data_IF_755192406022
#
_entry.id   IF_755192406022
#
_cell.length_a   1.000
_cell.length_b   1.000
_cell.length_c   1.000
_cell.angle_alpha   90.00
_cell.angle_beta   90.00
_cell.angle_gamma   90.00
#
_symmetry.space_group_name_H-M   'P 1'
#
loop_
_entity.id
_entity.type
_entity.pdbx_description
1 polymer ?
#
# COMPACT_ATOMS: atom_id res chain seq x y z
N UNK A 1 9.25 -3.07 14.71
CA UNK A 1 7.82 -2.99 14.44
C UNK A 1 7.42 -4.71 14.35
N UNK A 2 7.76 -5.06 13.39
CA UNK A 2 6.97 -6.45 12.96
C UNK A 2 7.60 -7.61 13.94
N UNK A 3 8.30 -7.27 14.93
CA UNK A 3 9.21 -8.75 15.25
C UNK A 3 9.28 -9.99 14.33
N UNK A 4 9.31 -9.61 13.16
CA UNK A 4 10.14 -10.50 11.94
C UNK A 4 10.95 -9.27 10.92
N UNK A 5 12.27 -9.14 10.78
CA UNK A 5 12.73 -8.74 9.98
C UNK A 5 12.70 -8.87 8.42
N UNK A 6 11.86 -10.00 8.25
CA UNK A 6 12.00 -10.18 6.81
C UNK A 6 10.56 -9.97 6.54
N UNK A 7 9.48 -9.14 7.36
CA UNK A 7 8.11 -9.16 7.41
C UNK A 7 7.73 -8.40 5.84
N UNK A 8 8.51 -7.81 5.32
CA UNK A 8 8.64 -7.18 3.97
C UNK A 8 8.75 -8.13 2.66
N UNK A 9 9.22 -9.03 3.27
CA UNK A 9 10.12 -9.98 1.89
C UNK A 9 9.14 -11.41 2.36
N UNK A 10 9.21 -12.02 3.12
CA UNK A 10 8.70 -12.85 3.62
C UNK A 10 7.42 -13.81 2.97
N UNK A 11 6.54 -13.46 1.72
CA UNK A 11 5.56 -13.44 1.09
C UNK A 11 3.81 -12.97 1.56
N UNK A 12 4.22 -12.13 3.03
CA UNK A 12 2.80 -11.42 3.55
C UNK A 12 2.52 -10.47 2.20
N UNK A 13 1.30 -10.31 1.71
CA UNK A 13 0.64 -9.52 0.99
C UNK A 13 0.10 -8.20 1.79
N UNK A 14 0.64 -6.98 0.79
CA UNK A 14 0.41 -5.40 1.40
C UNK A 14 -0.17 -4.93 0.82
N UNK A 15 -1.18 -4.55 0.60
CA UNK A 15 -2.27 -3.70 0.08
C UNK A 15 -1.33 -2.09 0.35
N UNK A 16 -1.86 -0.86 -0.55
CA UNK A 16 -1.28 0.26 -0.31
C UNK A 16 -2.06 0.96 1.04
N UNK A 17 -3.21 0.72 1.54
CA UNK A 17 -3.78 0.75 2.66
C UNK A 17 -2.99 0.58 3.80
N UNK A 18 -2.71 -1.13 3.86
CA UNK A 18 -1.52 -1.56 4.79
C UNK A 18 -0.38 -0.72 4.90
N UNK A 19 0.52 -0.35 3.59
CA UNK A 19 1.95 0.49 3.52
C UNK A 19 1.41 1.91 4.21
N UNK A 20 -0.04 2.43 3.63
CA UNK A 20 -0.16 3.63 4.37
C UNK A 20 -0.37 3.33 6.02
N UNK A 21 -0.35 2.54 6.70
CA UNK A 21 -0.84 2.08 8.06
C UNK A 21 0.23 2.54 8.45
N UNK A 22 1.51 1.72 8.34
CA UNK A 22 2.85 1.99 8.52
C UNK A 22 3.65 3.40 8.09
N UNK A 23 3.30 3.82 7.16
CA UNK A 23 4.10 5.14 6.93
C UNK A 23 3.10 6.53 7.63
N UNK A 24 2.84 6.08 9.13
CA UNK A 24 2.18 7.17 9.77
C UNK A 24 3.01 8.07 10.66
N UNK A 25 2.98 8.95 11.01
CA UNK A 25 3.51 9.79 12.16
C UNK A 25 3.02 9.25 13.47
N UNK A 26 1.69 8.79 13.23
CA UNK A 26 1.48 7.80 14.64
C UNK A 26 0.92 6.78 14.06
N UNK A 27 0.93 5.55 14.68
CA UNK A 27 0.66 4.07 14.24
C UNK A 27 0.32 3.58 16.04
N UNK A 28 -1.05 3.21 15.81
CA UNK A 28 -2.01 3.21 15.04
C UNK A 28 -2.32 5.08 14.20
N UNK A 29 -2.82 4.89 13.01
CA UNK A 29 -3.49 6.23 12.70
C UNK A 29 -4.12 7.20 13.37
N UNK A 30 -4.29 8.47 13.78
CA UNK A 30 -5.10 8.83 14.47
C UNK A 30 -4.78 9.27 15.60
N UNK A 31 -4.40 8.06 16.67
CA UNK A 31 -3.43 8.31 17.89
C UNK A 31 -2.74 9.06 18.49
N UNK A 32 -2.63 10.02 18.43
CA UNK A 32 -1.83 11.22 18.73
C UNK A 32 -1.32 10.81 20.16
N UNK A 33 0.34 10.94 19.60
CA UNK A 33 1.54 10.76 21.27
C UNK A 33 1.63 9.01 20.86
N UNK A 34 0.86 8.26 20.10
CA UNK A 34 1.68 6.80 19.61
C UNK A 34 2.78 7.21 19.39
N UNK A 35 3.75 6.02 19.19
CA UNK A 35 5.03 5.70 17.98
C UNK A 35 4.83 5.76 16.74
N UNK A 36 5.63 6.54 16.02
CA UNK A 36 5.69 6.72 14.32
C UNK A 36 5.68 4.76 13.53
N UNK A 37 4.60 4.59 12.65
CA UNK A 37 5.19 3.49 11.63
C UNK A 37 6.68 3.70 11.12
N UNK A 38 6.68 2.21 11.21
CA UNK A 38 8.33 2.05 10.38
C UNK A 38 9.03 2.67 9.53
N UNK A 39 7.90 3.09 8.50
CA UNK A 39 8.37 4.00 7.01
C UNK A 39 7.96 5.62 7.35
N UNK A 40 7.91 6.01 8.46
CA UNK A 40 8.03 7.59 9.07
C UNK A 40 8.51 8.23 9.60
N UNK A 41 9.05 8.80 9.77
CA UNK A 41 9.95 9.51 10.73
C UNK A 41 8.79 9.92 12.04
N UNK A 42 9.41 10.38 13.29
CA UNK A 42 8.25 10.76 14.36
C UNK A 42 8.23 12.04 14.35
N UNK A 43 6.78 12.37 14.58
CA UNK A 43 6.26 13.57 14.28
C UNK A 43 7.11 14.63 14.44
N UNK A 44 7.94 14.96 15.71
CA UNK A 44 8.64 16.43 15.25
C UNK A 44 9.69 16.48 14.15
N UNK A 45 9.60 15.23 13.07
CA UNK A 45 10.26 15.59 11.50
C UNK A 45 9.80 14.85 10.88
N UNK A 46 8.29 15.07 11.25
CA UNK A 46 7.56 14.47 9.68
C UNK A 46 6.12 15.94 9.40
N UNK A 47 6.17 15.61 8.01
CA UNK A 47 5.53 16.62 7.46
C UNK A 47 4.99 16.12 6.00
N UNK A 48 4.30 17.02 5.10
CA UNK A 48 3.51 16.25 4.06
C UNK A 48 4.81 16.50 2.97
N UNK A 49 5.84 16.87 3.15
CA UNK A 49 6.86 17.20 2.45
C UNK A 49 8.34 15.93 3.31
N UNK A 50 7.96 15.78 3.78
CA UNK A 50 8.86 14.73 4.63
C UNK A 50 8.39 13.40 5.74
N UNK A 51 7.65 12.33 4.45
CA UNK A 51 7.07 11.23 5.06
C UNK A 51 7.56 10.65 5.03
N UNK A 52 9.21 10.47 5.15
CA UNK A 52 10.26 9.06 5.30
C UNK A 52 10.61 8.16 4.29
N UNK A 53 10.25 7.28 4.34
CA UNK A 53 10.57 5.92 3.10
C UNK A 53 10.40 6.59 1.45
N UNK A 54 9.34 7.46 1.33
CA UNK A 54 8.92 7.65 0.39
C UNK A 54 9.49 9.17 -0.32
N UNK A 55 10.28 9.86 0.41
CA UNK A 55 11.28 10.90 0.89
C UNK A 55 12.32 10.16 0.58
N UNK A 56 13.19 9.47 1.17
CA UNK A 56 14.20 8.85 1.13
C UNK A 56 14.14 8.21 -0.46
N UNK A 57 13.59 7.50 -0.94
CA UNK A 57 13.72 7.04 -2.09
C UNK A 57 13.70 8.17 -2.95
N UNK A 58 13.50 9.15 -3.12
CA UNK A 58 13.29 10.19 -4.22
C UNK A 58 14.55 11.40 -3.70
N UNK A 59 15.25 11.70 -2.38
CA UNK A 59 15.98 12.85 -2.04
C UNK A 59 17.30 12.66 -3.17
N UNK A 60 17.85 11.69 -3.12
CA UNK A 60 19.11 11.49 -4.36
C UNK A 60 18.73 11.73 -5.78
N UNK A 61 17.43 11.41 -6.09
CA UNK A 61 17.50 12.12 -7.62
C UNK A 61 16.62 13.38 -7.56
N UNK A 62 16.47 13.84 -6.75
CA UNK A 62 15.93 15.44 -6.20
C UNK A 62 17.45 16.06 -6.58
N UNK A 63 18.16 15.49 -6.23
CA UNK A 63 19.65 16.51 -5.68
C UNK A 63 19.97 16.55 -6.99
N UNK A 64 20.49 14.93 -7.85
CA UNK A 64 21.13 14.71 -9.60
C UNK A 64 20.06 15.58 -10.39
N UNK A 65 18.73 15.72 -10.05
CA UNK A 65 18.38 16.66 -10.68
C UNK A 65 18.58 18.17 -10.54
N UNK A 66 19.13 18.90 -9.40
CA UNK A 66 19.63 20.36 -9.58
C UNK A 66 20.92 20.02 -9.84
N UNK A 67 22.07 18.99 -9.85
CA UNK A 67 23.67 19.63 -10.19
C UNK A 67 23.77 18.36 -11.13
N UNK A 68 22.85 17.79 -11.70
CA UNK A 68 22.98 16.75 -12.66
C UNK A 68 23.32 17.32 -14.32
N UNK A 69 22.74 18.30 -14.22
CA UNK A 69 23.00 19.31 -15.52
C UNK A 69 24.47 20.14 -15.41
N UNK A 70 24.56 20.14 -14.23
CA UNK A 70 26.28 20.57 -14.14
C UNK A 70 27.04 19.99 -14.48
N UNK A 71 27.27 19.14 -14.62
CA UNK A 71 27.63 17.68 -14.79
C UNK A 71 27.81 16.80 -16.28
N UNK A 72 26.79 17.32 -17.02
CA UNK A 72 26.15 16.34 -18.15
C UNK A 72 25.81 14.69 -18.00
N UNK A 73 25.56 14.58 -16.29
CA UNK A 73 25.42 13.44 -16.21
C UNK A 73 23.54 12.67 -16.64
N UNK A 74 23.33 11.65 -16.83
CA UNK A 74 21.90 11.25 -17.24
C UNK A 74 20.95 10.96 -16.40
N UNK A 75 20.09 11.59 -16.84
CA UNK A 75 18.46 11.91 -15.85
C UNK A 75 18.21 10.43 -14.95
N UNK A 76 18.25 10.56 -13.80
CA UNK A 76 18.11 9.24 -12.70
C UNK A 76 16.89 9.13 -12.55
N UNK A 77 15.60 9.38 -12.74
CA UNK A 77 14.70 9.12 -12.38
C UNK A 77 13.94 9.40 -11.69
N UNK A 78 12.66 9.11 -10.74
CA UNK A 78 12.21 9.38 -9.35
C UNK A 78 12.64 8.74 -8.70
N UNK A 79 14.25 7.63 -8.52
CA UNK A 79 14.30 7.51 -7.35
C UNK A 79 16.03 6.79 -7.71
N UNK A 80 15.93 6.56 -8.83
CA UNK A 80 17.64 5.61 -9.59
C UNK A 80 17.74 4.09 -8.95
N UNK A 81 16.61 3.71 -8.64
CA UNK A 81 16.35 2.30 -8.34
C UNK A 81 15.38 1.36 -9.08
N UNK A 82 16.20 0.32 -9.63
CA UNK A 82 15.92 -0.41 -11.21
C UNK A 82 14.63 -1.08 -10.98
N UNK A 83 14.05 -1.09 -9.96
CA UNK A 83 13.15 -1.84 -9.71
C UNK A 83 11.83 -1.07 -8.60
N UNK A 84 12.29 -0.12 -8.49
CA UNK A 84 11.64 1.18 -7.64
C UNK A 84 11.23 2.28 -8.81
N UNK A 85 11.39 2.77 -10.37
CA UNK A 85 11.80 4.11 -10.98
C UNK A 85 11.27 4.95 -10.69
N UNK A 86 9.79 4.73 -10.61
CA UNK A 86 8.61 5.45 -10.02
C UNK A 86 8.70 5.83 -9.08
N UNK A 87 9.18 5.63 -7.75
CA UNK A 87 8.91 5.43 -6.57
C UNK A 87 7.73 4.51 -6.03
N UNK A 88 7.73 4.59 -4.74
CA UNK A 88 6.32 4.02 -4.26
C UNK A 88 5.14 5.06 -4.04
N UNK A 89 4.03 4.62 -3.75
CA UNK A 89 3.09 5.38 -2.94
C UNK A 89 2.47 5.11 -1.63
N UNK A 90 2.41 5.49 -0.69
CA UNK A 90 1.40 5.48 0.59
C UNK A 90 0.06 5.85 0.51
N UNK A 91 -0.18 6.52 0.07
CA UNK A 91 -1.63 6.55 -0.21
C UNK A 91 -2.51 5.14 -0.56
N UNK A 92 -3.71 4.78 -0.21
CA UNK A 92 -5.20 3.35 -0.17
C UNK A 92 -5.25 3.63 -1.83
N UNK A 93 -5.61 2.82 -2.23
CA UNK A 93 -6.14 2.39 -3.45
C UNK A 93 -5.27 1.12 -4.40
N UNK A 94 -4.34 0.79 -3.79
CA UNK A 94 -3.89 -0.65 -4.60
C UNK A 94 -3.64 -2.27 -3.60
N UNK A 95 -3.69 -2.83 -4.71
CA UNK A 95 -4.11 -3.95 -4.09
C UNK A 95 -3.10 -5.40 -4.94
N UNK A 96 -2.32 -6.38 -4.13
CA UNK A 96 -1.79 -7.07 -5.20
C UNK A 96 -2.49 -8.28 -5.61
N UNK A 97 -2.40 -8.47 -7.22
CA UNK A 97 -3.45 -9.95 -7.82
C UNK A 97 -2.30 -11.24 -7.69
N UNK A 98 -3.15 -12.16 -6.80
CA UNK A 98 -2.59 -13.32 -6.91
C UNK A 98 -3.62 -14.33 -7.53
N UNK A 99 -3.14 -15.19 -8.30
CA UNK A 99 -4.06 -16.25 -9.00
C UNK A 99 -3.73 -18.03 -7.83
N UNK A 100 -4.76 -18.58 -7.71
CA UNK A 100 -4.96 -19.89 -7.20
C UNK A 100 -5.32 -20.84 -8.65
N UNK A 101 -4.80 -21.36 -8.72
CA UNK A 101 -4.82 -22.89 -9.97
C UNK A 101 -4.28 -23.93 -9.17
N UNK A 102 -5.47 -25.08 -8.94
CA UNK A 102 -5.13 -26.16 -8.18
C UNK A 102 -4.78 -26.37 -6.94
N UNK A 103 -5.16 -25.30 -6.34
CA UNK A 103 -5.11 -24.79 -4.44
C UNK A 103 -3.24 -24.43 -4.72
N UNK A 104 -2.81 -23.92 -6.01
CA UNK A 104 -1.33 -23.58 -5.78
C UNK A 104 -1.78 -21.76 -5.59
N UNK A 105 -1.36 -20.99 -5.16
CA UNK A 105 -1.02 -19.42 -4.80
C UNK A 105 -0.31 -18.63 -5.25
N UNK A 106 -0.27 -18.19 -6.47
CA UNK A 106 0.83 -16.98 -6.95
C UNK A 106 0.55 -15.73 -6.94
N UNK A 107 1.70 -14.36 -6.47
CA UNK A 107 1.49 -13.12 -6.86
C UNK A 107 1.79 -13.13 -8.40
N UNK A 108 0.64 -12.53 -9.09
CA UNK A 108 0.42 -12.44 -10.38
C UNK A 108 0.78 -11.19 -11.05
N UNK A 109 0.94 -10.08 -10.40
CA UNK A 109 0.32 -8.67 -10.43
C UNK A 109 0.33 -8.14 -9.67
N UNK A 110 -0.21 -6.58 -9.72
CA UNK A 110 -1.35 -5.52 -8.72
C UNK A 110 -1.84 -4.71 -9.56
N UNK A 111 -3.13 -3.66 -8.92
CA UNK A 111 -4.14 -3.14 -9.51
C UNK A 111 -3.79 -1.66 -8.25
N UNK A 112 -3.79 -0.42 -9.33
CA UNK A 112 -3.85 0.56 -8.88
C UNK A 112 -5.05 1.34 -9.53
N UNK A 113 -5.54 2.35 -8.35
CA UNK A 113 -6.65 3.20 -8.77
C UNK A 113 -6.41 4.68 -8.43
N UNK A 114 -6.47 5.19 -8.67
CA UNK A 114 -6.23 6.69 -8.25
C UNK A 114 -7.38 7.81 -8.91
N UNK A 115 -7.60 8.70 -8.44
CA UNK A 115 -8.62 9.87 -8.33
C UNK A 115 -9.64 10.48 -7.55
N UNK A 116 -10.40 9.53 -6.92
CA UNK A 116 -11.03 9.93 -5.66
C UNK A 116 -10.60 10.03 -4.19
N UNK A 117 -11.61 10.40 -3.38
CA UNK A 117 -10.76 10.14 -2.12
C UNK A 117 -10.62 8.99 -1.71
N UNK A 118 -9.20 8.35 -0.64
CA UNK A 118 -8.77 7.03 -0.46
C UNK A 118 -9.26 6.11 -0.17
N UNK A 119 -10.65 5.98 0.31
CA UNK A 119 -11.54 5.19 0.90
C UNK A 119 -12.64 4.50 -0.55
N UNK A 120 -12.20 5.65 -1.30
CA UNK A 120 -13.05 5.28 -2.32
C UNK A 120 -12.07 4.49 -3.96
N UNK A 121 -11.15 5.05 -4.16
CA UNK A 121 -9.91 4.29 -4.14
C UNK A 121 -9.73 2.90 -3.80
N UNK A 122 -9.71 2.85 -2.87
CA UNK A 122 -9.29 1.34 -2.25
C UNK A 122 -10.15 0.55 -2.43
N UNK A 123 -11.64 1.08 -2.41
CA UNK A 123 -12.46 -0.09 -2.51
C UNK A 123 -12.73 -0.64 -3.87
N UNK A 124 -12.47 0.83 -4.86
CA UNK A 124 -12.69 0.73 -6.44
C UNK A 124 -11.79 -0.49 -6.83
N UNK A 125 -10.50 -0.59 -6.16
CA UNK A 125 -9.45 -0.94 -6.25
C UNK A 125 -9.74 -2.76 -6.09
N UNK A 126 -10.21 -2.70 -4.54
CA UNK A 126 -10.39 -4.36 -3.99
C UNK A 126 -11.32 -4.37 -4.41
N UNK A 127 -12.68 -4.07 -4.62
CA UNK A 127 -14.02 -4.78 -4.71
C UNK A 127 -13.49 -5.47 -6.90
N UNK A 128 -12.90 -4.42 -7.65
CA UNK A 128 -12.56 -4.64 -9.17
C UNK A 128 -12.05 -5.68 -9.44
N UNK A 129 -11.11 -6.04 -8.49
CA UNK A 129 -10.85 -7.07 -8.45
C UNK A 129 -11.48 -8.43 -7.95
N UNK A 130 -12.06 -8.51 -7.00
CA UNK A 130 -13.42 -9.31 -6.69
C UNK A 130 -14.02 -9.98 -7.96
N UNK A 131 -14.46 -8.44 -8.29
CA UNK A 131 -15.33 -8.78 -9.46
C UNK A 131 -14.93 -9.28 -10.94
N UNK A 132 -13.28 -9.33 -10.83
CA UNK A 132 -12.82 -9.16 -11.81
C UNK A 132 -12.42 -11.04 -11.96
N UNK A 133 -12.43 -11.81 -10.38
CA UNK A 133 -11.97 -12.79 -10.51
C UNK A 133 -12.85 -13.86 -10.71
N UNK A 134 -14.46 -13.03 -10.44
CA UNK A 134 -16.00 -13.99 -10.05
C UNK A 134 -15.99 -13.87 -11.74
N UNK A 135 -16.13 -13.03 -12.60
CA UNK A 135 -16.34 -12.64 -13.62
C UNK A 135 -15.35 -13.52 -14.66
N UNK A 136 -14.45 -13.13 -14.74
CA UNK A 136 -13.26 -14.22 -15.85
C UNK A 136 -13.29 -15.90 -14.84
N UNK A 137 -13.32 -16.19 -14.10
CA UNK A 137 -13.17 -17.37 -13.57
C UNK A 137 -11.93 -18.08 -13.80
N UNK A 138 -11.29 -17.57 -14.03
CA UNK A 138 -9.49 -17.78 -14.57
C UNK A 138 -8.75 -17.86 -12.61
N UNK A 139 -8.66 -18.23 -11.93
CA UNK A 139 -8.57 -18.39 -10.36
C UNK A 139 -7.82 -17.39 -9.79
N UNK A 140 -7.84 -15.69 -10.68
CA UNK A 140 -7.09 -14.81 -10.42
C UNK A 140 -8.39 -13.70 -9.02
N UNK A 141 -7.65 -13.48 -7.93
CA UNK A 141 -8.28 -12.81 -6.79
C UNK A 141 -7.44 -11.99 -6.28
N UNK A 142 -7.93 -11.52 -4.70
CA UNK A 142 -6.87 -11.00 -3.57
C UNK A 142 -5.79 -12.07 -3.25
N UNK A 143 -4.32 -12.40 -2.55
CA UNK A 143 -4.00 -12.96 -1.83
C UNK A 143 -5.20 -13.30 -0.60
N UNK A 144 -5.30 -14.71 -0.47
CA UNK A 144 -5.80 -15.68 1.19
C UNK A 144 -5.51 -14.38 1.73
N UNK A 145 -6.71 -14.39 2.79
CA UNK A 145 -7.12 -13.49 3.89
C UNK A 145 -5.66 -14.13 4.80
N UNK A 146 -5.72 -15.27 5.43
CA UNK A 146 -3.97 -15.67 6.17
C UNK A 146 -2.56 -15.05 5.28
N UNK A 147 -2.95 -14.58 4.49
CA UNK A 147 -1.42 -14.79 3.56
C UNK A 147 -1.49 -12.77 3.40
N UNK A 148 -2.52 -12.26 4.12
CA UNK A 148 -2.30 -10.58 3.80
C UNK A 148 -2.03 -9.71 5.40
N UNK A 149 -1.26 -8.75 5.36
CA UNK A 149 -0.88 -7.71 6.02
C UNK A 149 -1.57 -7.84 7.29
N UNK A 150 -3.36 -7.84 7.23
CA UNK A 150 -4.29 -7.77 7.98
C UNK A 150 -4.27 -9.06 9.16
N UNK A 151 -3.41 -9.74 8.71
CA UNK A 151 -3.06 -11.02 9.58
C UNK A 151 -2.01 -10.83 10.58
N UNK A 152 -0.99 -9.67 10.57
CA UNK A 152 -0.19 -9.72 11.37
C UNK A 152 -0.77 -8.82 12.35
N UNK A 153 -0.46 -9.11 13.74
CA UNK A 153 -0.69 -8.54 14.77
C UNK A 153 0.25 -7.93 15.72
N UNK A 154 -0.03 -6.30 15.88
CA UNK A 154 1.03 -5.46 16.21
C UNK A 154 0.57 -4.59 17.72
N UNK A 155 1.49 -4.29 18.06
CA UNK A 155 0.48 -3.93 20.22
C UNK A 155 -0.10 -3.18 19.48
N UNK A 156 -0.69 -2.12 18.48
CA UNK A 156 -1.10 -1.42 18.15
C UNK A 156 -2.59 -1.62 17.54
N UNK A 157 -2.96 -2.97 17.26
CA UNK A 157 -3.40 -3.72 16.56
C UNK A 157 -3.10 -4.40 15.08
N UNK A 158 -4.11 -4.31 14.43
CA UNK A 158 -3.98 -5.07 12.99
C UNK A 158 -3.81 -3.75 12.13
N UNK A 159 -2.93 -4.20 11.13
CA UNK A 159 -3.19 -3.33 9.86
C UNK A 159 -4.67 -3.40 9.33
N UNK A 160 -5.19 -2.75 8.07
CA UNK A 160 -6.09 -2.54 7.55
C UNK A 160 -5.18 -3.05 5.86
N UNK A 161 -5.91 -4.45 5.52
CA UNK A 161 -5.65 -4.47 3.72
C UNK A 161 -6.74 -3.63 2.88
N UNK A 162 -7.87 -3.46 3.59
CA UNK A 162 -8.65 -2.53 2.66
C UNK A 162 -9.46 -1.81 3.86
N UNK A 163 -9.95 -0.64 3.21
CA UNK A 163 -11.00 0.23 3.68
C UNK A 163 -12.21 0.89 3.08
N UNK A 164 -13.13 -0.19 2.99
CA UNK A 164 -14.32 0.60 2.14
C UNK A 164 -15.21 1.43 2.90
N UNK A 165 -16.03 2.57 2.12
CA UNK A 165 -16.34 3.78 2.63
C UNK A 165 -17.55 3.00 3.47
N UNK A 166 -18.84 3.86 3.89
CA UNK A 166 -19.92 3.23 5.04
C UNK A 166 -21.16 3.29 3.81
N UNK A 167 -20.86 4.53 2.95
CA UNK A 167 -21.59 4.08 1.64
C UNK A 167 -21.71 3.75 0.38
N UNK A 168 -20.56 2.76 0.04
CA UNK A 168 -19.81 2.29 -0.94
C UNK A 168 -21.10 2.34 -2.28
N UNK A 169 -22.30 2.51 -2.32
CA UNK A 169 -22.75 2.36 -3.59
C UNK A 169 -23.93 3.16 -3.66
N UNK A 170 -23.96 4.07 -4.86
CA UNK A 170 -25.23 4.87 -4.86
C UNK A 170 -26.81 4.00 -4.50
N UNK A 171 -27.31 4.71 -4.25
CA UNK A 171 -29.01 4.56 -4.06
C UNK A 171 -29.12 2.82 -3.76
N UNK A 172 -27.98 2.82 -2.54
CA UNK A 172 -27.91 1.10 -1.88
C UNK A 172 -27.69 1.49 -0.16
N UNK A 173 -28.17 0.91 0.43
CA UNK A 173 -28.24 0.49 2.31
C UNK A 173 -27.36 -0.88 2.21
N UNK A 174 -26.25 -1.32 1.56
CA UNK A 174 -25.35 -2.04 1.79
C UNK A 174 -24.38 -1.68 2.44
N UNK A 175 -23.67 -2.48 3.48
CA UNK A 175 -22.47 -2.19 4.12
C UNK A 175 -22.01 -3.47 4.24
N UNK A 176 -20.46 -2.96 4.65
CA UNK A 176 -19.42 -3.88 4.94
C UNK A 176 -19.34 -4.62 3.80
N UNK A 177 -19.32 -4.34 2.23
CA UNK A 177 -19.47 -5.03 0.95
C UNK A 177 -17.89 -4.91 0.61
N UNK A 178 -16.92 -5.14 1.22
CA UNK A 178 -15.58 -5.89 1.40
C UNK A 178 -15.37 -6.75 2.36
N UNK A 179 -15.98 -7.14 3.70
CA UNK A 179 -15.89 -8.36 4.68
C UNK A 179 -16.22 -9.55 3.89
N UNK A 180 -15.24 -10.43 4.24
CA UNK A 180 -15.05 -12.09 3.66
C UNK A 180 -14.60 -12.26 2.06
N UNK A 181 -13.96 -10.78 1.52
CA UNK A 181 -13.33 -10.78 0.69
C UNK A 181 -11.60 -11.24 0.28
#
# INVERSE_FOLDING_TARGET
FFGDPTSLSNGVAFSAKAIGNIARPYFPDGIVGSANGPLAPPIARWSPFATGLQLDLSSGAIVDAIVGPLAAAPATGCTGLPRLRNGLQIFSGSVPIYRTVAGVTRLVGGIGVSGDGTDQDDMIAFLGLAQAGTTLGTGIGHAPAALRADAIVLPGGRLRYVQCPVAPFNDSNAQNVCAGL
#
